data_IF_558569870705
#
_entry.id   IF_558569870705
#
_cell.length_a   1.000
_cell.length_b   1.000
_cell.length_c   1.000
_cell.angle_alpha   90.00
_cell.angle_beta   90.00
_cell.angle_gamma   90.00
#
_symmetry.space_group_name_H-M   'P 1'
#
loop_
_entity.id
_entity.type
_entity.pdbx_description
1 polymer ?
#
# COMPACT_ATOMS: atom_id res chain seq x y z
N UNK A 1 6.32 16.72 -23.46
CA UNK A 1 5.49 15.21 -23.51
C UNK A 1 6.54 14.13 -22.36
N UNK A 2 6.17 13.75 -21.26
CA UNK A 2 7.37 13.06 -20.85
C UNK A 2 7.13 11.64 -21.82
N UNK A 3 8.07 11.18 -21.76
CA UNK A 3 8.00 9.42 -22.38
C UNK A 3 8.32 8.67 -21.26
N UNK A 4 7.91 7.49 -21.26
CA UNK A 4 8.28 5.72 -20.37
C UNK A 4 9.21 5.42 -20.69
N UNK A 5 9.70 4.33 -20.18
CA UNK A 5 10.72 3.53 -20.11
C UNK A 5 10.16 2.40 -21.19
N UNK A 6 10.76 1.92 -21.89
CA UNK A 6 10.49 0.65 -22.75
C UNK A 6 10.54 -0.93 -21.86
N UNK A 7 11.34 -1.04 -21.18
CA UNK A 7 11.62 -1.68 -19.68
C UNK A 7 11.73 -1.45 -18.11
N UNK A 8 11.67 -1.93 -17.08
CA UNK A 8 11.85 -1.48 -16.31
C UNK A 8 12.24 -3.13 -15.38
N UNK A 9 13.69 -2.75 -15.14
CA UNK A 9 14.53 -4.09 -14.48
C UNK A 9 14.42 -3.97 -13.19
N UNK A 10 13.59 -4.99 -12.57
CA UNK A 10 13.33 -5.46 -11.24
C UNK A 10 14.21 -5.20 -10.30
N UNK A 11 15.69 -5.98 -10.24
CA UNK A 11 16.56 -5.75 -9.49
C UNK A 11 17.61 -4.90 -9.25
N UNK A 12 17.23 -4.54 -7.90
CA UNK A 12 18.75 -3.19 -7.54
C UNK A 12 19.80 -3.97 -7.60
N UNK A 13 20.60 -2.87 -8.79
CA UNK A 13 22.23 -3.08 -8.83
C UNK A 13 22.57 -3.48 -10.58
N UNK A 14 21.65 -4.13 -10.88
CA UNK A 14 22.04 -4.02 -12.42
C UNK A 14 21.91 -3.29 -12.94
N UNK A 15 20.42 -2.46 -13.21
CA UNK A 15 20.11 -1.22 -13.35
C UNK A 15 19.54 -0.17 -12.60
N UNK A 16 20.10 0.32 -11.14
CA UNK A 16 19.30 0.89 -10.59
C UNK A 16 18.33 2.42 -11.23
N UNK A 17 18.76 2.64 -12.87
CA UNK A 17 18.13 3.94 -13.55
C UNK A 17 16.86 3.77 -13.44
N UNK A 18 16.23 2.04 -14.01
CA UNK A 18 15.04 2.23 -14.73
C UNK A 18 13.96 1.87 -13.09
N UNK A 19 14.35 1.20 -12.19
CA UNK A 19 13.83 0.68 -11.19
C UNK A 19 13.11 1.66 -10.50
N UNK A 20 13.90 2.98 -10.23
CA UNK A 20 13.94 3.65 -8.86
C UNK A 20 12.89 5.10 -9.57
N UNK A 21 13.52 5.34 -10.94
CA UNK A 21 12.90 6.52 -11.93
C UNK A 21 11.12 5.94 -11.86
N UNK A 22 10.79 4.63 -12.16
CA UNK A 22 9.60 4.27 -12.50
C UNK A 22 9.07 4.21 -11.29
N UNK A 23 9.44 3.78 -10.05
CA UNK A 23 8.71 3.69 -8.96
C UNK A 23 8.11 5.17 -7.99
N UNK A 24 9.09 6.67 -8.67
CA UNK A 24 8.76 7.85 -8.00
C UNK A 24 7.39 7.85 -9.18
N UNK A 25 7.90 8.14 -10.72
CA UNK A 25 6.72 7.87 -11.65
C UNK A 25 5.74 7.33 -10.94
N UNK A 26 5.06 5.85 -11.20
CA UNK A 26 4.03 5.65 -10.25
C UNK A 26 3.54 5.82 -9.15
N UNK A 27 4.00 6.70 -7.85
CA UNK A 27 3.99 7.22 -6.87
C UNK A 27 3.29 8.38 -7.25
N UNK A 28 4.01 9.06 -8.22
CA UNK A 28 3.87 10.59 -8.87
C UNK A 28 2.28 10.31 -9.82
N UNK A 29 1.85 9.39 -10.10
CA UNK A 29 1.00 9.16 -11.05
C UNK A 29 -0.22 9.26 -10.08
N UNK A 30 0.08 8.27 -8.93
CA UNK A 30 -1.45 7.82 -7.92
C UNK A 30 -1.16 9.18 -6.97
N UNK A 31 -0.32 10.03 -6.65
CA UNK A 31 -0.47 11.27 -5.75
C UNK A 31 -1.29 12.45 -6.54
N UNK A 32 -0.79 12.30 -7.58
CA UNK A 32 -1.15 13.58 -8.34
C UNK A 32 -3.18 13.14 -8.83
N UNK A 33 -3.38 11.46 -8.91
CA UNK A 33 -4.68 11.20 -8.90
C UNK A 33 -5.21 11.70 -7.71
N UNK A 34 -4.56 11.31 -6.39
CA UNK A 34 -5.26 11.94 -5.40
C UNK A 34 -5.53 13.17 -4.80
N UNK A 35 -4.47 14.01 -5.38
CA UNK A 35 -4.27 15.19 -5.30
C UNK A 35 -5.73 16.03 -6.15
N UNK A 36 -5.51 15.83 -7.31
CA UNK A 36 -6.72 16.03 -7.80
C UNK A 36 -8.15 15.93 -7.94
N UNK A 37 -8.42 14.42 -6.80
CA UNK A 37 -9.52 14.31 -6.17
C UNK A 37 -9.87 15.04 -4.95
N UNK A 38 -9.08 15.23 -4.11
CA UNK A 38 -8.82 16.31 -3.21
C UNK A 38 -9.39 17.90 -3.49
N UNK A 39 -8.69 18.09 -4.55
CA UNK A 39 -8.22 19.90 -4.68
C UNK A 39 -8.96 20.54 -5.76
N UNK A 40 -9.50 19.34 -6.93
CA UNK A 40 -10.31 19.87 -7.98
C UNK A 40 -9.35 20.30 -8.98
N UNK A 41 -8.09 20.68 -8.93
CA UNK A 41 -6.95 21.32 -9.53
C UNK A 41 -6.64 20.46 -10.98
N UNK A 42 -7.04 20.61 -12.12
CA UNK A 42 -6.93 20.15 -12.92
C UNK A 42 -5.66 19.71 -13.45
N UNK A 43 -4.13 20.58 -13.06
CA UNK A 43 -3.06 20.28 -13.25
C UNK A 43 -2.69 18.82 -12.76
N UNK A 44 -2.97 18.14 -11.58
CA UNK A 44 -2.83 16.85 -10.60
C UNK A 44 -3.17 16.03 -12.15
N UNK A 45 -4.70 16.19 -12.23
CA UNK A 45 -5.52 15.27 -12.90
C UNK A 45 -4.62 15.04 -14.49
N UNK A 46 -3.91 15.94 -15.02
CA UNK A 46 -3.01 15.73 -16.22
C UNK A 46 -2.07 15.41 -15.70
N UNK A 47 -1.40 15.79 -15.05
CA UNK A 47 -0.01 14.93 -14.52
C UNK A 47 0.22 13.48 -14.64
N UNK A 48 -1.15 12.86 -14.05
CA UNK A 48 -1.35 11.62 -13.37
C UNK A 48 -1.29 11.05 -14.96
N UNK A 49 -2.61 11.40 -15.77
CA UNK A 49 -2.70 11.12 -16.84
C UNK A 49 -1.62 11.04 -17.78
N UNK A 50 -0.69 12.08 -18.12
CA UNK A 50 0.55 11.97 -18.66
C UNK A 50 1.70 11.08 -18.28
N UNK A 51 1.48 10.56 -16.85
CA UNK A 51 2.43 9.77 -16.22
C UNK A 51 1.73 8.32 -17.13
N UNK A 52 0.85 7.63 -16.88
CA UNK A 52 -0.49 6.73 -17.24
C UNK A 52 0.01 6.32 -19.24
N UNK A 53 -0.18 7.83 -19.48
CA UNK A 53 -0.06 7.59 -20.81
C UNK A 53 1.79 7.40 -21.54
N UNK A 54 2.39 7.60 -20.88
CA UNK A 54 4.00 7.89 -20.97
C UNK A 54 4.42 5.86 -20.81
N UNK A 55 3.96 5.77 -19.80
CA UNK A 55 3.73 4.13 -19.50
C UNK A 55 3.28 2.79 -20.57
N UNK A 56 2.05 3.24 -20.34
CA UNK A 56 0.69 2.67 -21.61
C UNK A 56 1.39 2.62 -22.99
N UNK A 57 1.78 3.76 -23.27
CA UNK A 57 2.49 3.66 -24.62
C UNK A 57 4.07 2.87 -24.56
N UNK A 58 5.06 2.72 -23.95
CA UNK A 58 5.97 2.07 -23.68
C UNK A 58 6.32 1.26 -23.46
N UNK A 59 5.88 1.11 -22.21
CA UNK A 59 6.25 -0.16 -21.30
C UNK A 59 5.97 -1.67 -22.18
N UNK A 60 7.02 -2.55 -22.20
CA UNK A 60 6.35 -3.68 -22.78
C UNK A 60 6.96 -5.17 -21.90
N UNK A 61 8.00 -4.51 -20.88
CA UNK A 61 8.64 -5.88 -20.05
C UNK A 61 9.22 -5.24 -18.90
N UNK A 62 8.88 -5.96 -17.51
CA UNK A 62 8.97 -5.71 -16.55
C UNK A 62 9.96 -6.62 -16.13
N UNK A 63 11.17 -6.61 -15.43
CA UNK A 63 12.31 -7.51 -15.59
C UNK A 63 12.88 -8.60 -16.52
N UNK A 64 13.70 -8.82 -16.36
CA UNK A 64 14.65 -9.64 -17.21
C UNK A 64 14.24 -11.60 -16.97
N UNK A 65 13.15 -11.86 -16.29
CA UNK A 65 13.21 -13.25 -15.47
C UNK A 65 13.69 -12.74 -14.19
N UNK A 66 13.90 -12.41 -13.76
CA UNK A 66 14.67 -11.71 -12.34
C UNK A 66 13.41 -12.32 -11.30
N UNK A 67 14.18 -12.80 -10.03
CA UNK A 67 13.13 -13.33 -9.00
C UNK A 67 12.58 -11.80 -8.88
N UNK A 68 12.88 -10.88 -8.50
CA UNK A 68 12.22 -9.81 -8.01
C UNK A 68 11.07 -9.42 -9.15
N UNK A 69 10.84 -9.57 -9.93
CA UNK A 69 10.04 -8.77 -11.63
C UNK A 69 8.40 -8.87 -10.65
N UNK A 70 8.15 -10.43 -9.71
CA UNK A 70 6.52 -10.30 -9.17
C UNK A 70 6.15 -9.27 -7.75
N UNK A 71 7.85 -8.72 -7.56
CA UNK A 71 7.48 -7.61 -5.88
C UNK A 71 7.53 -6.39 -7.41
N UNK A 72 8.55 -5.82 -8.22
CA UNK A 72 8.47 -4.92 -8.59
C UNK A 72 6.76 -4.77 -9.67
N UNK A 73 6.25 -5.55 -10.21
CA UNK A 73 5.05 -5.87 -10.71
C UNK A 73 3.62 -5.27 -9.85
N UNK A 74 3.80 -6.29 -8.70
CA UNK A 74 3.05 -5.87 -7.72
C UNK A 74 3.18 -4.43 -7.19
N UNK A 75 3.56 -3.71 -6.81
CA UNK A 75 4.06 -2.62 -6.35
C UNK A 75 3.96 -1.89 -7.27
N UNK A 76 4.64 -1.34 -7.97
CA UNK A 76 4.24 -0.33 -9.33
C UNK A 76 3.03 -0.72 -9.99
N UNK A 77 2.29 -1.88 -10.19
CA UNK A 77 1.54 -1.51 -10.98
C UNK A 77 0.24 -1.30 -9.85
N UNK A 78 -0.39 -1.50 -8.80
CA UNK A 78 -0.86 -1.41 -7.92
C UNK A 78 -1.47 0.52 -7.37
N UNK A 79 -0.06 0.73 -8.13
CA UNK A 79 -0.11 2.03 -7.93
C UNK A 79 -0.36 3.34 -8.96
N UNK A 80 -0.01 2.28 -10.14
CA UNK A 80 -0.76 2.83 -11.72
C UNK A 80 -2.55 2.19 -11.54
N UNK A 81 -2.61 1.16 -10.97
CA UNK A 81 -4.06 0.73 -11.44
C UNK A 81 -4.91 1.87 -10.35
N UNK A 82 -4.58 2.21 -9.14
CA UNK A 82 -5.25 3.07 -8.83
C UNK A 82 -5.48 4.21 -8.75
N UNK A 83 -4.33 5.18 -9.47
CA UNK A 83 -3.76 5.96 -10.65
C UNK A 83 -5.21 6.00 -11.13
N UNK A 84 -5.57 4.76 -12.24
CA UNK A 84 -5.86 5.14 -13.42
C UNK A 84 -7.41 5.10 -13.01
N UNK A 85 -7.87 4.21 -12.09
CA UNK A 85 -9.36 4.09 -11.41
C UNK A 85 -9.73 5.39 -10.74
N UNK A 86 -8.70 6.21 -10.09
CA UNK A 86 -9.44 7.41 -9.54
C UNK A 86 -9.42 8.29 -10.76
N UNK A 87 -8.58 8.50 -11.32
CA UNK A 87 -8.82 9.51 -13.56
C UNK A 87 -9.96 9.10 -14.03
N UNK A 88 -9.85 7.54 -13.97
CA UNK A 88 -11.31 7.45 -15.04
C UNK A 88 -13.07 7.12 -14.61
N UNK A 89 -13.02 8.04 -13.29
CA UNK A 89 -14.17 7.66 -12.77
C UNK A 89 -14.10 9.68 -12.20
N UNK A 90 -13.80 10.48 -11.87
CA UNK A 90 -13.73 11.23 -11.30
C UNK A 90 -12.78 12.67 -12.73
N UNK A 91 -12.57 12.46 -13.84
CA UNK A 91 -11.97 13.64 -14.40
C UNK A 91 -12.62 13.40 -15.57
N UNK A 92 -13.74 14.00 -15.94
CA UNK A 92 -14.42 14.35 -17.35
C UNK A 92 -13.86 14.20 -18.56
N UNK A 93 -12.73 14.55 -18.49
CA UNK A 93 -11.90 14.86 -19.74
C UNK A 93 -10.68 13.85 -20.35
N UNK A 94 -10.83 12.62 -19.35
CA UNK A 94 -10.19 11.57 -20.13
C UNK A 94 -11.04 10.90 -21.01
N UNK A 95 -9.80 10.08 -22.44
CA UNK A 95 -10.69 9.84 -23.35
C UNK A 95 -10.92 8.02 -23.32
N UNK A 96 -11.87 7.72 -23.68
CA UNK A 96 -12.20 5.66 -23.65
C UNK A 96 -10.35 5.28 -24.16
N UNK A 97 -9.95 5.89 -25.29
CA UNK A 97 -8.34 5.28 -26.08
C UNK A 97 -6.95 5.65 -25.03
N UNK A 98 -7.15 6.55 -24.05
CA UNK A 98 -5.93 6.67 -22.68
C UNK A 98 -6.69 5.52 -21.94
N UNK A 99 -7.54 5.15 -21.41
CA UNK A 99 -8.20 4.40 -20.25
C UNK A 99 -8.11 2.75 -21.07
N UNK A 100 -7.98 2.65 -22.48
CA UNK A 100 -7.84 1.34 -23.40
C UNK A 100 -6.16 1.23 -22.92
N UNK A 101 -5.37 1.97 -23.59
CA UNK A 101 -3.99 1.86 -22.95
C UNK A 101 -3.61 1.64 -21.96
N UNK A 102 -4.08 1.90 -21.09
CA UNK A 102 -3.83 1.62 -19.62
C UNK A 102 -3.70 0.09 -19.37
N UNK A 103 -5.75 -0.03 -19.48
CA UNK A 103 -5.54 -1.89 -19.57
C UNK A 103 -5.29 -2.57 -20.58
N UNK A 104 -4.58 -1.88 -21.06
CA UNK A 104 -4.13 -3.16 -22.24
C UNK A 104 -2.64 -3.41 -21.99
N UNK A 105 -2.03 -2.39 -21.03
CA UNK A 105 -0.47 -2.50 -20.50
C UNK A 105 -0.68 -3.11 -19.20
N UNK A 106 -1.73 -2.75 -18.67
CA UNK A 106 -1.79 -4.31 -17.38
C UNK A 106 -2.06 -5.36 -17.64
N UNK A 107 -2.69 -5.45 -18.58
CA UNK A 107 -3.10 -6.95 -19.05
C UNK A 107 -2.35 -7.60 -19.53
N UNK A 108 -1.11 -6.65 -20.37
CA UNK A 108 -0.02 -7.39 -21.35
C UNK A 108 1.44 -7.58 -20.60
N UNK A 109 1.63 -6.43 -19.83
CA UNK A 109 2.83 -6.43 -18.60
C UNK A 109 2.93 -6.74 -17.69
N UNK A 110 1.96 -6.22 -16.77
CA UNK A 110 2.03 -6.57 -15.39
C UNK A 110 1.35 -8.12 -15.31
N UNK A 111 0.49 -8.27 -15.43
CA UNK A 111 -0.43 -9.51 -14.79
C UNK A 111 0.22 -10.78 -15.71
N UNK A 112 0.69 -11.03 -16.05
CA UNK A 112 1.94 -12.21 -16.99
C UNK A 112 3.04 -12.39 -16.09
N UNK A 113 3.48 -11.37 -15.36
CA UNK A 113 4.16 -11.57 -14.42
C UNK A 113 3.43 -12.06 -13.38
N UNK A 114 2.68 -11.24 -12.90
CA UNK A 114 2.47 -11.95 -11.72
C UNK A 114 1.28 -13.53 -11.55
N UNK A 115 0.87 -13.77 -12.40
CA UNK A 115 0.58 -15.03 -13.19
C UNK A 115 1.49 -15.92 -12.76
N UNK A 116 2.45 -15.63 -12.84
CA UNK A 116 3.90 -16.96 -13.03
C UNK A 116 4.13 -17.01 -11.53
N UNK A 117 3.91 -15.79 -10.72
CA UNK A 117 4.06 -15.65 -9.45
C UNK A 117 3.30 -16.66 -8.37
N UNK A 118 1.45 -16.40 -8.92
CA UNK A 118 0.48 -16.86 -8.33
C UNK A 118 0.70 -18.32 -8.42
N UNK A 119 1.36 -19.33 -9.78
CA UNK A 119 1.46 -21.07 -10.46
C UNK A 119 2.72 -21.42 -9.47
N UNK A 120 3.70 -20.32 -9.60
CA UNK A 120 5.19 -20.77 -8.83
C UNK A 120 4.52 -22.12 -7.46
N UNK A 121 5.56 -22.49 -7.13
CA UNK A 121 5.91 -23.61 -5.75
C UNK A 121 6.12 -21.79 -4.93
N UNK A 122 5.49 -22.21 -3.94
CA UNK A 122 5.55 -21.62 -2.58
C UNK A 122 7.34 -21.22 -2.60
N UNK A 123 7.89 -19.72 -2.68
CA UNK A 123 9.41 -19.39 -2.44
C UNK A 123 9.73 -18.19 -1.69
N UNK A 124 8.74 -17.39 -2.00
CA UNK A 124 9.23 -15.90 -1.81
C UNK A 124 8.83 -15.42 -0.04
N UNK A 125 9.63 -14.82 0.49
CA UNK A 125 9.16 -13.87 2.11
C UNK A 125 7.22 -13.63 1.90
N UNK A 126 6.50 -14.12 2.68
CA UNK A 126 5.28 -12.88 2.88
C UNK A 126 5.02 -12.10 1.99
N UNK A 127 5.53 -10.69 1.74
CA UNK A 127 5.43 -9.46 1.87
C UNK A 127 5.00 -9.47 0.03
N UNK A 128 5.71 -10.31 -0.54
CA UNK A 128 5.96 -10.47 -1.84
C UNK A 128 4.25 -10.84 -1.66
N UNK A 129 3.93 -11.97 -1.71
CA UNK A 129 2.44 -12.32 -1.55
C UNK A 129 1.50 -11.64 -1.57
N UNK A 130 1.82 -10.83 -0.27
CA UNK A 130 0.63 -10.04 0.26
C UNK A 130 0.79 -8.34 -0.38
N UNK A 131 1.97 -8.03 -1.37
CA UNK A 131 1.62 -7.23 -2.44
C UNK A 131 0.98 -7.50 -3.81
N UNK A 132 1.37 -8.88 -4.28
CA UNK A 132 0.60 -9.80 -5.40
C UNK A 132 -1.10 -9.61 -5.26
N UNK A 133 -1.03 -9.84 -3.63
CA UNK A 133 -2.66 -9.70 -3.43
C UNK A 133 -3.48 -8.24 -3.48
N UNK A 134 -2.40 -7.69 -3.12
CA UNK A 134 -2.97 -6.22 -3.52
C UNK A 134 -3.22 -5.64 -4.60
N UNK A 135 -2.05 -5.84 -5.57
CA UNK A 135 -2.07 -5.13 -6.79
C UNK A 135 -3.30 -6.20 -7.56
N UNK A 136 -3.22 -7.61 -8.10
CA UNK A 136 -4.46 -8.20 -8.14
C UNK A 136 -5.75 -7.76 -8.01
N UNK A 137 -6.11 -7.16 -6.37
CA UNK A 137 -7.45 -6.10 -6.00
C UNK A 137 -7.75 -5.12 -7.01
N UNK A 138 -6.11 -4.68 -7.01
CA UNK A 138 -6.39 -3.09 -8.08
C UNK A 138 -6.60 -3.36 -9.18
N UNK A 139 -6.21 -4.62 -9.72
CA UNK A 139 -6.15 -4.79 -11.39
C UNK A 139 -7.77 -5.25 -11.79
N UNK A 140 -7.96 -5.89 -10.97
CA UNK A 140 -9.55 -6.35 -10.78
C UNK A 140 -10.87 -5.45 -10.87
N UNK A 141 -10.42 -4.47 -10.33
CA UNK A 141 -11.39 -3.03 -9.69
C UNK A 141 -10.94 -2.36 -11.21
N UNK A 142 -10.14 -1.96 -11.41
CA UNK A 142 -9.84 -0.75 -12.72
C UNK A 142 -10.13 -1.77 -14.11
N UNK A 143 -9.76 -2.45 -13.95
CA UNK A 143 -10.29 -3.76 -15.60
C UNK A 143 -11.60 -4.03 -15.67
N UNK A 144 -12.35 -4.04 -14.27
CA UNK A 144 -13.64 -4.31 -14.02
C UNK A 144 -13.75 -5.75 -14.43
N UNK A 145 -12.66 -6.55 -13.80
CA UNK A 145 -12.42 -8.09 -13.78
C UNK A 145 -12.90 -8.82 -12.59
N UNK A 146 -13.51 -9.43 -12.43
CA UNK A 146 -14.45 -10.26 -11.11
C UNK A 146 -13.15 -11.25 -10.82
N UNK A 147 -13.09 -12.25 -11.89
CA UNK A 147 -12.39 -12.94 -12.10
C UNK A 147 -10.74 -13.06 -11.29
N UNK A 148 -10.20 -12.10 -11.33
CA UNK A 148 -8.71 -11.58 -11.79
C UNK A 148 -8.86 -10.86 -9.65
N UNK A 149 -10.01 -10.35 -9.19
CA UNK A 149 -10.20 -9.89 -7.89
C UNK A 149 -10.53 -11.00 -7.34
N UNK A 150 -11.65 -12.11 -7.55
CA UNK A 150 -11.60 -12.95 -6.63
C UNK A 150 -10.53 -13.83 -6.72
N UNK A 151 -9.56 -14.47 -7.47
CA UNK A 151 -8.55 -14.68 -7.34
C UNK A 151 -7.26 -13.75 -6.34
N UNK A 152 -7.47 -12.86 -6.39
CA UNK A 152 -6.36 -12.26 -5.18
C UNK A 152 -7.55 -12.87 -3.99
N UNK A 153 -8.56 -12.35 -3.88
CA UNK A 153 -8.91 -12.83 -2.61
C UNK A 153 -9.30 -14.23 -1.78
N UNK A 154 -9.13 -15.01 -2.81
CA UNK A 154 -9.31 -16.47 -2.91
C UNK A 154 -7.43 -16.97 -2.32
N UNK A 155 -6.76 -16.37 -3.32
CA UNK A 155 -5.09 -16.50 -2.53
C UNK A 155 -4.93 -15.99 -1.11
N UNK A 156 -5.71 -14.70 -0.63
CA UNK A 156 -5.80 -14.17 0.97
C UNK A 156 -5.88 -15.22 1.82
N UNK A 157 -6.39 -16.08 1.94
CA UNK A 157 -7.45 -17.00 2.43
C UNK A 157 -6.95 -18.33 2.18
N UNK A 158 -6.73 -18.61 0.75
CA UNK A 158 -6.06 -20.11 0.47
C UNK A 158 -4.66 -20.14 -0.44
N UNK A 159 -4.11 -19.35 -0.30
CA UNK A 159 -2.79 -19.72 -1.55
C UNK A 159 -2.03 -20.06 -0.78
N UNK A 160 -0.62 -20.69 -1.39
CA UNK A 160 -0.20 -21.48 -1.32
C UNK A 160 1.60 -21.21 -0.97
N UNK A 161 1.29 -19.52 -0.98
CA UNK A 161 2.98 -18.88 -0.46
C UNK A 161 2.77 -18.60 1.34
N UNK A 162 3.73 -17.87 1.69
CA UNK A 162 4.24 -17.14 3.19
C UNK A 162 3.09 -15.81 3.42
N UNK A 163 2.41 -14.89 2.01
CA UNK A 163 1.98 -13.94 2.02
C UNK A 163 0.42 -14.27 2.41
N UNK A 164 -0.39 -15.20 2.94
CA UNK A 164 -1.70 -15.46 3.12
C UNK A 164 -1.90 -15.04 4.26
N UNK A 165 -3.16 -14.68 4.89
CA UNK A 165 -3.20 -14.31 6.13
C UNK A 165 -2.84 -15.61 7.18
N UNK A 166 -3.23 -16.78 6.53
CA UNK A 166 -2.93 -17.92 7.55
C UNK A 166 -1.45 -17.80 7.84
N UNK A 167 -0.52 -17.88 6.77
CA UNK A 167 1.27 -18.39 6.16
C UNK A 167 1.75 -16.82 7.00
N UNK A 168 1.55 -15.75 6.77
CA UNK A 168 1.96 -14.52 7.42
C UNK A 168 1.75 -14.45 8.26
N UNK A 169 0.74 -14.51 9.31
CA UNK A 169 0.57 -14.03 10.82
C UNK A 169 0.66 -15.39 11.35
N UNK A 170 1.08 -15.74 12.38
CA UNK A 170 0.01 -16.31 13.43
C UNK A 170 -0.37 -16.61 14.36
N UNK A 171 -0.68 -17.06 15.48
CA UNK A 171 -2.02 -17.16 16.24
C UNK A 171 -1.48 -16.14 16.98
N UNK A 172 -0.02 -16.11 17.66
CA UNK A 172 0.16 -15.06 18.67
C UNK A 172 0.70 -13.98 18.42
N UNK A 173 0.18 -13.62 16.94
CA UNK A 173 0.37 -12.27 16.03
C UNK A 173 2.04 -12.36 15.75
N UNK A 174 2.95 -13.22 15.73
CA UNK A 174 4.48 -13.54 15.34
C UNK A 174 4.08 -13.00 13.90
N UNK A 175 4.72 -12.20 13.17
CA UNK A 175 4.52 -12.12 11.73
C UNK A 175 6.15 -13.54 10.86
N UNK A 176 5.45 -14.09 9.70
CA UNK A 176 6.95 -14.89 9.16
C UNK A 176 8.22 -14.36 9.12
N UNK A 177 8.39 -12.86 9.07
CA UNK A 177 9.47 -12.71 8.62
C UNK A 177 9.59 -11.40 10.12
N UNK A 178 9.61 -11.65 11.42
CA UNK A 178 9.96 -11.35 12.63
C UNK A 178 11.21 -11.84 12.78
N UNK A 179 11.54 -12.47 12.15
CA UNK A 179 12.93 -12.91 12.61
C UNK A 179 13.87 -12.56 11.25
N UNK A 180 13.49 -11.63 11.05
CA UNK A 180 14.34 -11.35 9.29
C UNK A 180 14.88 -10.08 9.32
N UNK A 181 13.76 -9.26 9.58
CA UNK A 181 13.89 -7.94 10.54
C UNK A 181 12.66 -6.66 10.32
N UNK A 182 12.26 -6.07 11.06
CA UNK A 182 11.01 -5.09 11.15
C UNK A 182 10.48 -4.51 10.35
N UNK A 183 11.31 -3.48 9.16
CA UNK A 183 10.67 -3.15 7.96
C UNK A 183 10.22 -4.14 7.36
N UNK A 184 10.54 -5.30 7.04
CA UNK A 184 9.97 -6.05 6.10
C UNK A 184 8.84 -6.54 6.66
N UNK A 185 8.75 -6.87 8.27
CA UNK A 185 7.48 -7.25 8.96
C UNK A 185 6.25 -6.02 8.62
N UNK A 186 6.97 -4.92 8.75
CA UNK A 186 5.57 -3.80 8.37
C UNK A 186 5.27 -3.74 6.91
N UNK A 187 6.20 -3.67 6.41
CA UNK A 187 5.65 -3.89 4.49
C UNK A 187 5.05 -4.91 4.11
N UNK A 188 4.98 -6.22 4.77
CA UNK A 188 3.92 -7.18 4.47
C UNK A 188 2.57 -6.84 5.46
N UNK A 189 2.95 -6.25 6.28
CA UNK A 189 1.38 -5.88 7.28
C UNK A 189 0.82 -4.85 6.66
N UNK A 190 0.98 -3.90 5.60
CA UNK A 190 0.78 -2.56 5.24
C UNK A 190 0.06 -3.13 3.69
N UNK A 191 0.61 -3.94 3.68
CA UNK A 191 0.38 -4.75 1.86
C UNK A 191 -1.18 -5.72 2.09
N UNK A 192 -0.86 -6.31 3.37
CA UNK A 192 -2.39 -6.90 3.70
C UNK A 192 -3.30 -6.00 4.91
N UNK A 193 -3.23 -4.96 4.89
CA UNK A 193 -3.65 -4.32 5.31
C UNK A 193 -4.89 -3.19 4.29
N UNK A 194 -3.60 -2.72 3.18
CA UNK A 194 -4.37 -2.15 1.52
C UNK A 194 -5.09 -3.41 1.61
N UNK A 195 -4.97 -4.31 0.89
CA UNK A 195 -5.77 -5.38 0.58
C UNK A 195 -7.26 -5.13 1.61
N UNK A 196 -7.26 -5.48 2.51
CA UNK A 196 -8.35 -5.66 3.02
C UNK A 196 -9.65 -4.33 3.20
N UNK A 197 -8.54 -2.83 3.20
CA UNK A 197 -9.14 -1.60 2.97
C UNK A 197 -9.93 -2.02 1.34
N UNK A 198 -9.11 -2.40 0.64
CA UNK A 198 -9.57 -2.60 -1.22
C UNK A 198 -11.09 -3.48 -1.22
N UNK A 199 -11.11 -4.33 -0.17
CA UNK A 199 -12.01 -5.36 -0.05
C UNK A 199 -13.32 -4.28 0.97
N UNK A 200 -13.22 -3.82 1.89
CA UNK A 200 -13.87 -2.82 2.70
C UNK A 200 -14.22 -1.78 1.56
N UNK A 201 -14.09 -1.42 0.84
CA UNK A 201 -14.47 -0.44 -0.64
C UNK A 201 -15.48 -1.26 -1.14
N UNK A 202 -15.22 -2.52 -1.46
CA UNK A 202 -15.67 -3.04 -2.15
C UNK A 202 -16.90 -3.82 -1.46
N UNK A 203 -17.26 -3.06 -0.40
CA UNK A 203 -18.60 -3.90 0.52
C UNK A 203 -18.32 -5.24 1.07
N UNK A 204 -17.24 -5.34 0.88
CA UNK A 204 -16.32 -6.58 2.15
C UNK A 204 -15.73 -6.80 3.02
N UNK A 205 -16.13 -6.53 4.30
CA UNK A 205 -15.35 -6.50 5.53
C UNK A 205 -15.05 -7.97 6.03
N UNK A 206 -15.09 -9.13 5.23
CA UNK A 206 -14.40 -10.32 5.66
C UNK A 206 -12.84 -10.35 5.85
N UNK A 207 -12.02 -9.95 5.33
CA UNK A 207 -11.03 -9.98 5.02
C UNK A 207 -10.30 -8.79 6.21
N UNK A 208 -11.02 -8.27 6.78
CA UNK A 208 -10.45 -7.74 8.17
C UNK A 208 -10.15 -8.80 9.26
N UNK A 209 -12.21 -9.34 9.19
CA UNK A 209 -12.24 -10.33 10.15
C UNK A 209 -11.70 -11.63 10.20
N UNK A 210 -10.34 -11.78 8.77
CA UNK A 210 -10.34 -13.07 8.69
C UNK A 210 -9.31 -13.82 10.28
N UNK A 211 -9.95 -15.09 10.63
CA UNK A 211 -9.05 -15.56 11.31
C UNK A 211 -9.23 -14.65 12.92
N UNK A 212 -10.24 -14.46 13.08
CA UNK A 212 -10.78 -13.51 14.53
C UNK A 212 -9.79 -12.53 14.63
N UNK A 213 -9.84 -11.60 13.55
CA UNK A 213 -8.95 -10.73 13.08
C UNK A 213 -7.35 -10.76 13.57
N UNK A 214 -6.81 -11.75 12.88
CA UNK A 214 -5.35 -12.13 13.05
C UNK A 214 -4.80 -10.59 12.57
N UNK A 215 -5.01 -10.17 11.68
CA UNK A 215 -4.12 -8.61 11.18
C UNK A 215 -4.41 -8.02 12.29
N UNK A 216 -5.14 -7.82 13.24
CA UNK A 216 -5.10 -6.83 14.42
C UNK A 216 -4.12 -7.03 15.36
N UNK A 217 -3.82 -8.65 15.40
CA UNK A 217 -3.14 -9.34 16.40
C UNK A 217 -1.54 -9.44 15.62
N UNK A 218 -1.55 -8.99 14.32
CA UNK A 218 -0.06 -9.07 13.86
C UNK A 218 0.58 -7.75 14.26
N UNK A 219 -0.49 -6.49 13.62
CA UNK A 219 -0.77 -5.43 14.17
C UNK A 219 0.47 -5.04 15.54
N UNK A 220 -0.29 -5.17 16.88
CA UNK A 220 -0.44 -5.51 18.17
C UNK A 220 0.94 -6.10 18.57
N UNK A 221 1.26 -6.95 17.67
CA UNK A 221 2.25 -7.79 18.65
C UNK A 221 3.53 -7.02 17.90
N UNK A 222 3.73 -6.47 16.55
CA UNK A 222 4.55 -5.69 15.82
C UNK A 222 5.21 -4.36 16.40
N UNK A 223 3.78 -3.80 16.59
CA UNK A 223 3.76 -2.51 17.56
C UNK A 223 4.59 -2.86 18.71
N UNK A 224 4.28 -3.50 19.79
CA UNK A 224 4.84 -3.55 20.39
C UNK A 224 6.07 -3.72 20.67
N UNK A 225 6.40 -4.96 19.90
CA UNK A 225 8.24 -5.17 19.68
C UNK A 225 8.76 -3.62 19.39
N UNK A 226 7.93 -3.03 18.46
CA UNK A 226 8.79 -2.19 17.88
C UNK A 226 8.66 -0.58 18.66
N UNK A 227 8.06 -0.31 19.74
CA UNK A 227 7.61 0.27 21.03
C UNK A 227 8.68 -0.07 22.19
N UNK A 228 9.80 -1.13 21.78
CA UNK A 228 10.55 -1.42 23.09
C UNK A 228 10.40 -2.62 23.76
N UNK A 229 9.05 -2.81 23.70
CA UNK A 229 8.59 -4.35 24.70
C UNK A 229 8.99 -5.83 24.13
N UNK A 230 9.24 -6.55 25.20
CA UNK A 230 9.55 -7.53 24.48
C UNK A 230 7.57 -8.35 24.30
N UNK A 231 8.48 -9.30 23.03
CA UNK A 231 7.36 -10.18 22.91
C UNK A 231 7.43 -12.12 22.70
N UNK A 232 6.99 -12.93 23.04
CA UNK A 232 7.10 -14.35 23.11
C UNK A 232 7.63 -14.52 21.53
N UNK A 233 8.32 -15.05 21.04
CA UNK A 233 8.72 -15.50 19.55
C UNK A 233 9.35 -17.07 19.64
N UNK A 234 8.84 -17.84 18.77
CA UNK A 234 8.99 -18.84 18.38
C UNK A 234 9.20 -19.18 16.84
N UNK A 235 10.41 -20.08 16.92
CA UNK A 235 11.36 -20.29 15.37
C UNK A 235 10.56 -20.41 14.91
N UNK A 236 10.77 -20.04 13.89
CA UNK A 236 9.61 -20.00 12.69
C UNK A 236 10.26 -20.93 11.64
N UNK A 237 9.61 -21.91 11.03
CA UNK A 237 9.67 -22.79 9.60
C UNK A 237 7.89 -22.42 8.53
N UNK A 238 8.69 -21.88 7.51
CA UNK A 238 7.77 -21.04 6.76
C UNK A 238 7.28 -22.14 5.95
N UNK A 239 6.13 -21.84 5.17
CA UNK A 239 5.36 -22.97 4.15
C UNK A 239 6.47 -23.17 2.99
N UNK A 240 7.39 -22.72 3.25
CA UNK A 240 8.22 -23.15 1.86
C UNK A 240 9.50 -23.47 1.93
N UNK A 241 9.94 -23.67 3.50
CA UNK A 241 10.70 -24.50 4.23
C UNK A 241 12.60 -23.52 3.81
N UNK A 242 12.40 -22.00 2.58
CA UNK A 242 13.66 -21.84 2.71
C UNK A 242 13.74 -20.44 3.82
N UNK A 243 12.81 -20.13 4.70
CA UNK A 243 12.79 -19.14 5.43
C UNK A 243 12.56 -19.66 7.08
N UNK A 244 13.93 -20.64 7.24
CA UNK A 244 12.64 -21.10 8.46
C UNK A 244 14.40 -20.91 9.31
N UNK A 245 14.08 -21.33 10.68
CA UNK A 245 14.99 -21.72 11.62
C UNK A 245 15.62 -20.33 12.23
N UNK A 246 14.88 -19.39 12.26
CA UNK A 246 14.98 -17.82 13.07
C UNK A 246 14.81 -18.27 14.36
N UNK A 247 15.87 -18.61 15.35
CA UNK A 247 15.86 -18.70 16.47
C UNK A 247 15.36 -17.24 17.44
N UNK A 248 15.77 -16.39 17.01
CA UNK A 248 15.05 -15.29 17.50
C UNK A 248 14.61 -13.85 16.84
N UNK A 249 13.55 -13.42 17.15
CA UNK A 249 13.08 -11.80 16.77
C UNK A 249 14.26 -11.21 16.69
N UNK A 250 14.42 -10.57 15.05
CA UNK A 250 15.10 -9.62 14.31
C UNK A 250 14.70 -7.67 15.73
N UNK A 251 16.04 -7.41 15.55
CA UNK A 251 15.90 -6.06 15.66
C UNK A 251 16.63 -5.18 15.45
N UNK A 252 16.64 -5.45 14.06
CA UNK A 252 17.29 -5.03 13.18
C UNK A 252 15.84 -4.26 12.16
N UNK A 253 16.71 -2.68 12.58
CA UNK A 253 15.14 -1.80 12.16
C UNK A 253 14.68 -1.78 13.30
N UNK A 254 14.05 -2.02 14.25
CA UNK A 254 13.70 -2.28 15.24
C UNK A 254 13.04 -0.98 15.76
N UNK A 255 12.10 -0.06 15.75
CA UNK A 255 11.51 1.14 15.91
C UNK A 255 11.56 2.48 15.13
N UNK A 256 11.70 1.81 13.93
CA UNK A 256 11.52 2.53 12.55
C UNK A 256 10.58 2.31 11.81
N UNK A 257 8.97 2.99 12.17
CA UNK A 257 7.87 2.93 12.12
C UNK A 257 7.69 3.05 10.32
N UNK A 258 6.78 2.39 9.55
CA UNK A 258 6.54 2.87 8.28
C UNK A 258 5.18 3.14 7.95
N UNK A 259 4.47 4.18 7.35
CA UNK A 259 3.29 4.87 7.52
C UNK A 259 2.13 3.70 7.59
N UNK A 260 1.91 2.37 8.26
CA UNK A 260 0.82 2.19 7.92
C UNK A 260 -0.32 1.85 8.78
N UNK A 261 -0.09 2.40 10.06
CA UNK A 261 -1.10 2.18 11.46
C UNK A 261 -2.44 2.89 11.23
N UNK A 262 -2.39 3.93 10.45
CA UNK A 262 -3.71 4.77 10.36
C UNK A 262 -4.89 3.76 9.94
N UNK A 263 -4.43 3.23 9.04
CA UNK A 263 -5.65 2.49 7.86
C UNK A 263 -6.29 1.48 8.74
N UNK A 264 -5.72 0.37 10.09
CA UNK A 264 -6.52 -0.25 10.42
C UNK A 264 -6.40 0.19 12.08
N UNK A 265 -6.23 1.02 12.34
CA UNK A 265 -6.29 1.72 13.72
C UNK A 265 -7.72 2.26 13.12
N UNK A 266 -8.02 2.72 12.23
CA UNK A 266 -9.84 3.70 12.15
C UNK A 266 -10.49 2.42 11.20
N UNK A 267 -9.92 1.35 10.97
CA UNK A 267 -10.78 -0.17 10.89
C UNK A 267 -11.25 -0.94 12.32
N UNK A 268 -10.46 -1.29 12.75
CA UNK A 268 -10.49 -1.65 14.28
C UNK A 268 -11.29 -0.85 15.08
N UNK A 269 -10.40 0.34 15.63
CA UNK A 269 -10.61 0.95 16.44
C UNK A 269 -12.23 1.74 16.31
N UNK A 270 -11.61 2.77 15.70
CA UNK A 270 -13.21 4.01 14.61
C UNK A 270 -14.02 3.18 14.45
N UNK A 271 -14.29 2.31 13.26
CA UNK A 271 -15.35 1.42 12.98
C UNK A 271 -16.17 0.50 13.77
N UNK A 272 -15.17 -0.48 14.29
CA UNK A 272 -15.72 -1.59 14.90
C UNK A 272 -15.48 -1.66 16.20
N UNK A 273 -15.15 -0.16 17.41
CA UNK A 273 -14.81 -0.52 18.54
C UNK A 273 -13.62 -1.25 19.17
N UNK A 274 -12.99 -1.82 18.66
CA UNK A 274 -12.18 -3.00 19.30
C UNK A 274 -10.78 -2.23 19.98
N UNK A 275 -10.16 -2.68 20.69
CA UNK A 275 -8.78 -1.84 21.13
C UNK A 275 -7.35 -2.36 20.52
N UNK A 276 -6.58 -1.06 20.16
CA UNK A 276 -5.42 -1.51 19.89
C UNK A 276 -4.56 -0.40 19.74
N UNK A 277 -4.13 -1.19 21.44
CA UNK A 277 -3.48 0.43 22.61
C UNK A 277 -1.95 0.21 21.93
N UNK A 278 -1.62 -0.27 21.58
CA UNK A 278 -0.02 -0.98 21.13
C UNK A 278 0.10 0.47 19.98
N UNK A 279 -0.63 -0.16 18.52
CA UNK A 279 -0.97 0.80 17.61
C UNK A 279 -0.70 2.19 17.90
N UNK A 280 -2.14 2.81 18.76
CA UNK A 280 -2.34 3.80 19.42
C UNK A 280 -1.04 4.43 19.87
N UNK A 281 -0.08 3.54 20.90
CA UNK A 281 1.06 4.20 20.66
C UNK A 281 2.10 4.69 20.05
N UNK A 282 2.08 4.32 18.88
CA UNK A 282 2.91 4.25 17.82
C UNK A 282 2.42 5.25 17.38
N UNK A 283 1.15 5.36 17.03
CA UNK A 283 0.76 6.36 15.85
C UNK A 283 1.00 7.79 16.89
N UNK A 284 0.46 7.86 18.30
CA UNK A 284 1.29 8.96 19.23
C UNK A 284 2.36 9.29 19.07
N UNK A 285 3.63 8.29 18.96
CA UNK A 285 4.75 8.58 18.61
C UNK A 285 4.93 8.97 17.10
N UNK A 286 4.24 9.22 16.46
CA UNK A 286 4.82 9.21 14.99
C UNK A 286 4.04 10.75 14.71
N UNK A 287 3.20 11.01 15.32
CA UNK A 287 2.35 12.21 15.71
C UNK A 287 1.21 11.69 13.80
N UNK A 288 2.36 12.08 12.50
CA UNK A 288 1.26 11.86 11.85
C UNK A 288 1.96 10.83 10.81
N UNK A 289 1.36 9.76 9.91
CA UNK A 289 1.43 9.65 9.23
C UNK A 289 2.32 10.53 7.60
N UNK A 290 3.75 9.94 7.02
CA UNK A 290 3.59 10.84 6.23
C UNK A 290 3.72 9.85 4.68
N UNK A 291 4.72 10.41 3.77
CA UNK A 291 4.61 9.65 2.47
C UNK A 291 5.32 7.95 2.92
N UNK A 292 4.58 7.10 2.23
CA UNK A 292 5.39 5.96 2.25
C UNK A 292 6.97 5.98 1.20
N UNK A 293 7.33 4.44 1.80
CA UNK A 293 9.07 4.54 1.00
C UNK A 293 8.48 3.88 -0.18
N UNK A 294 9.45 4.18 -1.35
CA UNK A 294 8.81 3.77 -2.54
C UNK A 294 8.08 3.82 -2.96
N UNK A 295 7.32 2.77 -3.66
CA UNK A 295 5.81 2.33 -4.21
C UNK A 295 5.00 1.45 -3.07
N UNK A 296 5.24 1.69 -1.73
CA UNK A 296 5.07 0.48 -0.82
C UNK A 296 3.45 0.68 -0.91
N UNK A 297 3.43 1.87 -0.82
CA UNK A 297 1.51 3.25 -0.62
C UNK A 297 1.70 4.33 -0.78
N UNK A 298 0.52 4.87 -1.02
CA UNK A 298 0.78 6.14 -1.29
C UNK A 298 1.08 6.87 0.58
N UNK A 299 1.24 5.98 1.35
CA UNK A 299 1.43 6.67 3.01
C UNK A 299 0.16 8.18 3.19
N UNK A 300 1.17 9.02 3.72
CA UNK A 300 0.00 9.93 4.34
C UNK A 300 -1.62 9.54 4.92
N UNK A 301 -1.22 7.74 5.60
CA UNK A 301 -2.77 7.43 6.44
C UNK A 301 -3.53 8.36 8.05
N UNK A 302 -2.75 9.01 8.06
CA UNK A 302 -3.82 10.29 9.06
C UNK A 302 -4.37 11.03 7.99
N UNK A 303 -4.09 11.61 7.07
CA UNK A 303 -4.84 12.25 6.14
C UNK A 303 -6.04 11.72 5.56
N UNK A 304 -5.83 9.94 5.08
CA UNK A 304 -6.79 9.38 4.60
C UNK A 304 -7.89 8.51 5.32
N UNK A 305 -7.25 8.53 6.46
CA UNK A 305 -8.01 7.38 7.50
C UNK A 305 -8.37 7.91 8.77
N UNK A 306 -7.66 9.10 9.34
CA UNK A 306 -8.24 9.75 10.88
C UNK A 306 -9.52 10.44 10.95
N UNK A 307 -10.30 9.72 11.22
CA UNK A 307 -12.08 10.10 11.39
C UNK A 307 -12.00 11.21 12.36
N UNK A 308 -11.58 10.86 13.75
CA UNK A 308 -11.71 11.29 14.67
C UNK A 308 -10.30 12.16 15.04
N UNK A 309 -10.52 13.87 14.82
CA UNK A 309 -9.55 14.68 15.21
C UNK A 309 -10.25 14.45 17.08
N UNK A 310 -9.63 13.88 17.60
CA UNK A 310 -9.83 14.82 19.19
C UNK A 310 -10.24 16.09 18.74
N UNK A 311 -11.46 16.42 19.46
CA UNK A 311 -11.57 18.04 19.63
C UNK A 311 -10.51 19.17 20.10
N UNK A 312 -9.34 18.29 21.36
CA UNK A 312 -8.42 18.88 21.67
C UNK A 312 -7.09 19.58 19.96
N UNK A 313 -7.35 18.77 19.19
CA UNK A 313 -6.73 19.01 18.39
C UNK A 313 -6.75 20.57 17.91
N UNK A 314 -8.02 20.64 17.20
CA UNK A 314 -8.86 21.51 16.53
C UNK A 314 -8.55 23.02 17.40
N UNK A 315 -8.17 22.89 18.89
CA UNK A 315 -7.74 23.92 19.53
C UNK A 315 -6.41 24.90 19.09
N UNK A 316 -5.73 23.59 19.10
CA UNK A 316 -4.31 24.16 18.30
C UNK A 316 -4.20 24.57 16.94
N UNK A 317 -4.93 24.23 16.23
CA UNK A 317 -5.39 25.06 14.73
C UNK A 317 -5.26 26.31 14.95
N UNK A 318 -4.44 26.86 14.43
CA UNK A 318 -4.15 28.46 14.07
C UNK A 318 -4.15 28.87 12.62
N UNK A 319 -5.46 29.29 13.19
CA UNK A 319 -5.81 29.56 11.16
C UNK A 319 -5.46 30.98 10.37
N UNK A 320 -5.16 31.38 11.43
CA UNK A 320 -4.17 32.60 11.05
C UNK A 320 -2.77 32.49 11.08
N UNK A 321 -1.77 31.79 11.09
CA UNK A 321 -0.26 30.97 11.21
C UNK A 321 -0.21 31.22 9.36
N UNK A 322 0.79 32.32 9.09
CA UNK A 322 1.40 32.58 7.92
C UNK A 322 0.65 33.58 7.18
N UNK A 323 -0.72 33.94 7.97
CA UNK A 323 -1.30 34.54 7.01
C UNK A 323 -1.24 36.52 6.92
N UNK A 324 -0.32 37.10 8.01
CA UNK A 324 0.54 38.26 8.09
C UNK A 324 1.98 38.31 6.93
N UNK A 325 1.87 39.44 6.77
CA UNK A 325 3.30 40.27 5.96
C UNK A 325 2.79 39.52 4.40
N UNK A 326 4.25 38.54 4.44
CA UNK A 326 4.32 38.04 3.14
C UNK A 326 3.99 36.66 2.84
N UNK A 327 3.03 36.43 4.33
CA UNK A 327 2.43 34.87 4.25
C UNK A 327 1.61 34.42 2.96
N UNK A 328 1.53 33.91 2.23
CA UNK A 328 1.09 32.94 1.73
C UNK A 328 -0.46 32.29 1.52
N UNK A 329 -0.69 32.17 2.59
CA UNK A 329 -1.39 31.00 3.39
C UNK A 329 -3.06 32.01 3.37
N UNK A 330 -3.90 31.23 3.14
CA UNK A 330 -5.27 32.06 3.53
C UNK A 330 -6.49 31.79 4.97
N UNK A 331 -6.47 33.08 5.47
CA UNK A 331 -6.96 32.81 7.03
C UNK A 331 -8.39 31.79 7.08
N UNK A 332 -8.39 30.25 7.33
CA UNK A 332 -9.28 29.60 7.46
C UNK A 332 -9.00 28.04 7.67
N UNK A 333 -9.60 27.69 8.61
CA UNK A 333 -9.57 26.02 8.91
C UNK A 333 -10.35 25.88 7.22
N UNK A 334 -9.76 24.57 7.23
CA UNK A 334 -10.17 23.81 6.21
C UNK A 334 -9.98 22.25 6.91
N UNK A 335 -11.23 21.63 6.76
CA UNK A 335 -12.14 20.61 7.63
C UNK A 335 -10.76 19.65 6.58
N UNK A 336 -10.71 17.95 7.04
CA UNK A 336 -10.33 17.31 6.36
C UNK A 336 -10.37 17.20 4.92
N UNK A 337 -9.17 17.08 3.83
CA UNK A 337 -9.57 17.58 2.65
C UNK A 337 -10.14 19.32 1.83
N UNK A 338 -9.77 20.04 2.77
CA UNK A 338 -9.94 20.91 2.31
C UNK A 338 -10.92 21.83 1.63
N UNK A 339 -12.38 20.49 1.51
CA UNK A 339 -13.13 21.03 0.27
C UNK A 339 -14.39 22.12 1.09
N UNK A 340 -14.25 22.44 2.03
CA UNK A 340 -15.14 23.48 3.55
C UNK A 340 -14.44 24.43 4.08
N UNK A 341 -14.52 25.71 3.37
CA UNK A 341 -13.85 26.80 4.40
C UNK A 341 -15.19 26.81 5.02
N UNK A 342 -14.64 27.05 6.49
CA UNK A 342 -15.37 27.23 7.37
C UNK A 342 -15.61 28.87 7.74
#
# INVERSE_FOLDING_TARGET
>A
QMQGPFEVIARLGVNKHTKRPSEDDHKAAYLNALMWTLTGDEAHARKSIEILNAYSTTLKLIGQNDNDDPLCASLQGSMLANAAELIKHTYSKVTPAEIAGWEKMLRTVFIPVLDTFFKAKPYTNGNWGAAATKAYMAFGIFLEDEALYNQAVHFYYNGHDNGTIKNYIGENGQCQESGRDQDHVMFGLGNLAEACETAYNQGDEKMYAALDNRLLTGYEYTAKYNLGESVPFITWTDISGRYCNWQTISDKLRGVFRPIYEIVYNHYVTRKGLDMPYTRRVLSKMSAEGASKWCDGPGYGTLFFRTDMDDDYIRYADPFVGTSDNGHTFPGACVPFGFIQA
#
